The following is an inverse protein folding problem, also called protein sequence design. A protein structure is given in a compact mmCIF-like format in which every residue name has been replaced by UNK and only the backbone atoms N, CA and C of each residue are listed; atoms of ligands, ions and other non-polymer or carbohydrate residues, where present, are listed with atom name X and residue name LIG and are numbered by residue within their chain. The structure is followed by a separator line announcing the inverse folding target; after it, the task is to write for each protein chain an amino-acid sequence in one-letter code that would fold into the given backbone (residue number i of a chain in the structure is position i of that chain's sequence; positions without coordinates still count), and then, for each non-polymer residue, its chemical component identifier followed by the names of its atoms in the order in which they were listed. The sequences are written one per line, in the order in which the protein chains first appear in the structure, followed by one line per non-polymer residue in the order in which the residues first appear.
data_IF_232260018568
#
_entry.id   IF_232260018568
#
_cell.length_a   1.000
_cell.length_b   1.000
_cell.length_c   1.000
_cell.angle_alpha   90.00
_cell.angle_beta   90.00
_cell.angle_gamma   90.00
#
_symmetry.space_group_name_H-M   'P 1'
#
loop_
_entity.id
_entity.type
_entity.pdbx_description
1 polymer ?
#
# COMPACT_ATOMS: atom_id res chain seq x y z
N UNK A 1 -33.64 7.68 -72.79
CA UNK A 1 -32.66 7.93 -72.43
C UNK A 1 -32.06 8.39 -70.92
N UNK A 2 -33.17 8.18 -70.26
CA UNK A 2 -33.33 8.87 -68.69
C UNK A 2 -32.83 7.83 -67.40
N UNK A 3 -32.68 6.32 -68.17
CA UNK A 3 -32.72 5.66 -67.06
C UNK A 3 -30.77 5.86 -66.48
N UNK A 4 -30.38 6.47 -67.04
CA UNK A 4 -28.72 6.72 -66.68
C UNK A 4 -28.38 7.42 -64.99
N UNK A 5 -29.68 8.42 -64.92
CA UNK A 5 -29.86 8.92 -63.54
C UNK A 5 -29.98 8.07 -62.64
N UNK A 6 -31.14 6.82 -62.84
CA UNK A 6 -31.90 6.26 -61.77
C UNK A 6 -30.82 5.44 -60.48
N UNK A 7 -30.00 4.77 -60.86
CA UNK A 7 -28.79 4.67 -60.37
C UNK A 7 -27.57 5.37 -59.91
N UNK A 8 -27.60 6.30 -60.08
CA UNK A 8 -26.72 7.77 -59.39
C UNK A 8 -27.23 7.65 -57.69
N UNK A 9 -28.86 7.33 -57.79
CA UNK A 9 -29.29 7.78 -56.53
C UNK A 9 -28.72 5.92 -55.26
N UNK A 10 -29.01 5.61 -55.62
CA UNK A 10 -28.88 3.96 -55.51
C UNK A 10 -27.31 3.99 -54.43
N UNK A 11 -26.21 4.92 -55.00
CA UNK A 11 -24.97 4.66 -54.58
C UNK A 11 -24.86 5.72 -53.17
N UNK A 12 -25.48 6.54 -53.21
CA UNK A 12 -25.53 7.90 -51.57
C UNK A 12 -25.79 7.11 -50.57
N UNK A 13 -26.56 5.94 -51.06
CA UNK A 13 -27.44 5.54 -49.48
C UNK A 13 -26.37 4.89 -48.56
N UNK A 14 -25.46 4.41 -48.98
CA UNK A 14 -24.43 3.02 -48.38
C UNK A 14 -23.12 3.96 -47.64
N UNK A 15 -23.44 5.28 -46.83
CA UNK A 15 -22.34 5.49 -46.38
C UNK A 15 -22.99 5.16 -44.77
N UNK A 16 -22.67 3.67 -44.46
CA UNK A 16 -23.02 3.23 -43.32
C UNK A 16 -21.78 3.81 -42.05
N UNK A 17 -22.45 4.23 -41.39
CA UNK A 17 -22.10 5.40 -40.78
C UNK A 17 -21.55 4.54 -39.48
N UNK A 18 -20.17 3.90 -39.86
CA UNK A 18 -19.68 3.28 -38.41
C UNK A 18 -19.69 4.20 -37.18
N UNK A 19 -20.37 3.92 -36.83
CA UNK A 19 -20.39 4.74 -35.16
C UNK A 19 -19.14 3.68 -34.80
N UNK A 20 -18.09 4.38 -35.06
CA UNK A 20 -17.42 3.63 -33.88
C UNK A 20 -17.79 4.10 -32.83
N UNK A 21 -18.39 3.69 -32.39
CA UNK A 21 -18.71 3.80 -30.72
C UNK A 21 -17.18 2.88 -29.91
N UNK A 22 -16.10 3.87 -30.04
CA UNK A 22 -15.37 3.70 -29.10
C UNK A 22 -15.62 4.09 -27.71
N UNK A 23 -15.71 2.76 -27.15
CA UNK A 23 -16.15 2.57 -25.76
C UNK A 23 -14.67 2.99 -25.40
N UNK A 24 -14.59 4.04 -24.98
CA UNK A 24 -13.51 4.80 -24.00
C UNK A 24 -13.79 3.72 -22.74
N UNK A 25 -13.49 2.56 -22.98
CA UNK A 25 -13.40 1.82 -21.24
C UNK A 25 -12.22 2.79 -21.09
N UNK A 26 -13.34 4.19 -19.87
CA UNK A 26 -12.54 4.41 -18.92
C UNK A 26 -12.06 3.08 -17.83
N UNK A 27 -10.56 2.74 -17.98
CA UNK A 27 -9.97 2.06 -17.18
C UNK A 27 -9.55 3.59 -15.81
N UNK A 28 -11.08 3.85 -15.34
CA UNK A 28 -10.84 4.21 -14.31
C UNK A 28 -9.56 3.13 -13.52
N UNK A 29 -8.44 3.27 -13.36
CA UNK A 29 -7.52 3.37 -12.68
C UNK A 29 -8.60 3.68 -10.94
N UNK A 30 -8.63 2.99 -10.68
CA UNK A 30 -8.52 3.37 -9.45
C UNK A 30 -7.39 3.05 -9.15
N UNK A 31 -6.60 4.23 -9.14
CA UNK A 31 -5.22 4.45 -8.18
C UNK A 31 -6.12 4.07 -7.11
N UNK A 32 -6.09 2.97 -6.79
CA UNK A 32 -6.50 2.98 -5.08
C UNK A 32 -5.53 4.23 -4.21
N UNK A 33 -6.29 4.90 -4.14
CA UNK A 33 -6.15 5.80 -2.88
C UNK A 33 -4.78 5.45 -1.89
N UNK A 34 -3.35 5.71 -2.55
CA UNK A 34 -2.57 4.97 -1.64
C UNK A 34 -3.03 4.73 -0.75
N UNK A 35 -2.96 3.57 0.17
CA UNK A 35 -2.95 3.58 1.47
C UNK A 35 -1.93 4.38 2.41
N UNK A 36 -2.07 4.89 3.41
CA UNK A 36 -1.34 5.82 4.19
C UNK A 36 -0.32 4.61 4.35
N UNK A 37 1.06 4.96 4.79
CA UNK A 37 2.09 3.77 5.47
C UNK A 37 1.66 3.68 6.75
N UNK A 38 0.98 2.33 7.01
CA UNK A 38 1.05 2.10 8.84
C UNK A 38 2.31 0.72 8.71
N UNK A 39 2.32 1.14 10.47
CA UNK A 39 3.15 -0.01 11.25
C UNK A 39 2.59 -0.58 12.10
N UNK A 40 2.71 -1.71 12.21
CA UNK A 40 2.04 -2.51 13.63
C UNK A 40 2.71 -3.31 14.32
N UNK A 41 2.59 -3.68 15.65
CA UNK A 41 3.25 -4.50 16.17
C UNK A 41 2.20 -6.30 16.21
N UNK A 42 2.84 -7.64 15.42
CA UNK A 42 2.16 -8.55 15.17
C UNK A 42 2.29 -9.22 16.30
N UNK A 43 3.30 -9.39 16.88
CA UNK A 43 3.71 -10.33 17.98
C UNK A 43 4.74 -9.55 18.96
N UNK A 44 4.44 -9.81 20.34
CA UNK A 44 5.12 -9.59 21.43
C UNK A 44 6.86 -10.46 21.60
N UNK A 45 6.76 -11.48 21.36
CA UNK A 45 8.01 -12.77 21.81
C UNK A 45 8.36 -13.39 20.55
N UNK A 46 9.25 -13.53 20.07
CA UNK A 46 9.63 -11.79 19.70
C UNK A 46 9.13 -10.50 19.34
N UNK A 47 9.77 -9.65 19.56
CA UNK A 47 8.68 -8.42 18.90
C UNK A 47 8.95 -8.53 17.08
N UNK A 48 7.73 -8.82 16.84
CA UNK A 48 7.27 -8.46 15.35
C UNK A 48 6.87 -7.13 14.83
N UNK A 49 7.48 -6.41 14.30
CA UNK A 49 7.10 -5.42 13.37
C UNK A 49 6.25 -5.76 12.04
N UNK A 50 4.84 -5.15 11.67
CA UNK A 50 4.83 -5.24 9.81
C UNK A 50 4.58 -3.80 9.63
N UNK A 51 4.93 -3.79 8.19
CA UNK A 51 4.36 -2.63 8.03
C UNK A 51 3.66 -2.49 6.09
N UNK A 52 3.10 -1.68 5.76
CA UNK A 52 2.06 -1.25 4.91
C UNK A 52 1.99 -0.32 4.25
N UNK A 53 1.54 -0.10 2.74
CA UNK A 53 1.57 1.19 2.70
C UNK A 53 2.67 1.90 1.90
N UNK A 54 3.69 1.21 1.74
CA UNK A 54 5.16 1.26 1.56
C UNK A 54 5.10 1.56 0.12
N UNK A 55 6.18 1.74 -0.36
CA UNK A 55 6.61 1.56 -2.04
C UNK A 55 7.00 0.27 -2.18
N UNK A 56 6.95 -0.30 -3.64
CA UNK A 56 7.21 -1.13 -3.65
C UNK A 56 8.75 -1.63 -3.77
N UNK A 57 9.36 -2.86 -3.03
CA UNK A 57 10.91 -3.22 -3.47
C UNK A 57 11.92 -1.47 -2.43
N UNK A 58 10.70 -0.78 -1.75
CA UNK A 58 11.65 -0.05 -0.87
C UNK A 58 12.30 -0.65 0.48
N UNK A 59 14.05 0.27 0.63
CA UNK A 59 14.48 -0.45 1.78
C UNK A 59 13.73 0.63 2.62
N UNK A 60 13.43 0.06 3.98
CA UNK A 60 12.43 0.19 4.83
C UNK A 60 13.71 0.09 6.41
N UNK A 61 13.67 1.17 7.16
CA UNK A 61 14.37 0.90 8.31
C UNK A 61 13.46 1.18 9.22
N UNK A 62 13.34 0.12 10.36
CA UNK A 62 12.64 -0.15 11.63
C UNK A 62 13.24 0.13 12.88
N UNK A 63 12.59 1.12 14.03
CA UNK A 63 13.43 1.38 15.00
C UNK A 63 12.33 0.64 16.16
N UNK A 64 12.59 0.34 16.90
CA UNK A 64 11.65 0.00 18.12
C UNK A 64 12.12 0.45 19.39
N UNK A 65 11.42 1.16 20.43
CA UNK A 65 12.19 1.51 21.20
C UNK A 65 10.93 1.16 23.06
N UNK A 66 11.95 0.49 23.47
CA UNK A 66 11.28 -0.28 24.40
C UNK A 66 11.81 0.79 26.00
N UNK A 67 11.44 1.62 27.02
CA UNK A 67 11.70 2.34 27.72
C UNK A 67 13.52 3.13 26.92
N UNK A 68 14.33 2.33 27.82
CA UNK A 68 15.71 2.61 27.57
C UNK A 68 16.27 2.16 26.57
N UNK A 69 15.70 1.03 26.12
CA UNK A 69 16.13 0.03 24.72
C UNK A 69 15.96 0.28 23.61
N UNK A 70 16.69 0.50 22.63
CA UNK A 70 17.07 0.98 21.23
C UNK A 70 17.39 -0.38 20.74
N UNK A 71 16.52 -0.69 19.04
CA UNK A 71 16.35 -1.62 18.52
C UNK A 71 16.40 -1.33 17.18
N UNK A 72 17.11 -1.88 16.01
CA UNK A 72 16.91 -1.24 14.95
C UNK A 72 17.39 -2.45 14.02
N UNK A 73 16.65 -2.30 12.62
CA UNK A 73 16.85 -3.69 11.72
C UNK A 73 16.60 -2.78 10.63
N UNK A 74 16.68 -3.34 9.42
CA UNK A 74 15.99 -2.71 8.12
C UNK A 74 15.04 -4.18 7.42
N UNK A 75 14.72 -3.73 6.37
CA UNK A 75 13.50 -4.92 5.51
C UNK A 75 13.60 -4.06 4.12
N UNK A 76 12.88 -4.92 3.56
CA UNK A 76 12.47 -4.37 1.62
C UNK A 76 11.42 -4.80 1.45
N UNK A 77 10.59 -3.87 1.34
CA UNK A 77 9.08 -4.09 1.02
C UNK A 77 9.00 -4.80 0.02
N UNK A 78 7.78 -5.34 0.00
CA UNK A 78 7.25 -6.23 -1.39
C UNK A 78 6.77 -5.74 -2.28
N UNK A 79 6.24 -6.18 -3.00
CA UNK A 79 5.80 -6.10 -4.35
C UNK A 79 4.57 -5.44 -4.01
N UNK A 80 3.85 -5.62 -2.98
CA UNK A 80 2.20 -5.47 -2.18
C UNK A 80 2.56 -4.09 -1.60
N UNK A 81 4.08 -3.76 -0.89
CA UNK A 81 4.66 -2.44 0.03
C UNK A 81 4.30 -3.15 1.57
N UNK A 82 4.91 -4.21 1.65
CA UNK A 82 4.42 -4.62 2.49
C UNK A 82 6.11 -5.45 3.61
N UNK A 83 6.14 -5.47 4.43
CA UNK A 83 7.36 -5.62 4.98
C UNK A 83 6.84 -6.49 6.12
N UNK A 84 8.03 -7.57 7.17
CA UNK A 84 8.27 -7.95 8.38
C UNK A 84 9.05 -8.03 8.82
N UNK A 85 9.58 -7.26 10.45
CA UNK A 85 10.29 -7.86 10.57
C UNK A 85 10.45 -7.98 11.88
N UNK A 86 11.57 -9.01 12.35
CA UNK A 86 11.10 -9.98 13.62
C UNK A 86 12.74 -9.30 14.49
N UNK A 87 12.43 -8.91 15.92
CA UNK A 87 13.51 -8.40 16.40
C UNK A 87 14.30 -9.58 17.62
N UNK A 88 14.78 -10.77 17.05
CA UNK A 88 15.18 -12.01 17.25
C UNK A 88 16.14 -11.62 18.98
N UNK A 89 15.28 -12.21 19.61
CA UNK A 89 15.69 -11.97 21.05
C UNK A 89 14.91 -10.72 22.07
N UNK A 90 14.23 -10.33 21.75
CA UNK A 90 13.31 -8.89 22.34
C UNK A 90 11.93 -9.95 22.93
N UNK A 91 11.46 -9.23 24.35
CA UNK A 91 10.22 -9.61 24.77
C UNK A 91 9.51 -8.29 24.89
N UNK A 92 7.76 -8.08 24.57
CA UNK A 92 7.48 -7.09 24.83
C UNK A 92 6.94 -7.42 26.27
N UNK A 93 7.18 -6.37 27.26
CA UNK A 93 6.27 -6.65 28.51
C UNK A 93 5.39 -5.16 28.74
N UNK A 94 4.15 -5.00 28.11
CA UNK A 94 3.54 -4.12 27.78
C UNK A 94 3.02 -3.78 29.30
N UNK A 95 3.37 -4.41 30.38
CA UNK A 95 2.72 -3.74 31.60
C UNK A 95 4.11 -2.89 32.51
N UNK A 96 5.75 -3.01 31.87
CA UNK A 96 6.62 -2.54 32.44
C UNK A 96 6.95 -1.34 31.45
N UNK A 97 6.86 -1.27 30.24
CA UNK A 97 6.86 -0.46 29.20
C UNK A 97 6.17 -0.03 28.07
N UNK A 98 6.09 1.64 27.41
CA UNK A 98 5.37 1.94 26.64
C UNK A 98 6.52 0.98 25.43
N UNK A 99 5.51 0.76 24.39
CA UNK A 99 6.54 0.47 23.02
C UNK A 99 6.62 1.92 21.71
N UNK A 100 7.80 1.83 21.30
CA UNK A 100 7.57 3.05 20.31
C UNK A 100 8.14 2.13 18.95
N UNK A 101 7.35 2.55 17.86
CA UNK A 101 8.09 1.72 16.90
C UNK A 101 7.96 2.90 15.77
N UNK A 102 8.82 2.56 15.04
CA UNK A 102 9.17 4.18 13.66
C UNK A 102 9.90 3.02 12.55
N UNK A 103 9.25 3.28 11.74
CA UNK A 103 9.67 2.97 10.32
C UNK A 103 9.96 4.07 9.57
N UNK A 104 10.75 4.05 8.33
CA UNK A 104 11.15 5.06 7.32
C UNK A 104 11.91 4.23 6.26
N UNK A 105 11.00 4.33 5.11
CA UNK A 105 11.38 4.21 4.26
C UNK A 105 12.79 5.21 2.89
N UNK A 106 12.92 5.01 2.37
CA UNK A 106 13.84 5.82 1.59
C UNK A 106 12.79 6.72 0.41
N UNK A 107 11.80 6.33 0.49
CA UNK A 107 10.94 7.17 -0.25
C UNK A 107 9.72 7.95 0.39
N UNK A 108 9.24 6.22 1.39
CA UNK A 108 8.29 6.81 2.13
C UNK A 108 9.15 7.94 3.64
N UNK A 109 7.95 8.61 3.93
CA UNK A 109 8.42 9.57 5.32
C UNK A 109 8.32 8.15 6.27
N UNK A 110 8.73 8.79 7.69
CA UNK A 110 9.06 8.32 8.95
C UNK A 110 7.41 7.95 9.06
N UNK A 111 6.80 6.68 9.51
CA UNK A 111 5.73 6.42 10.12
C UNK A 111 6.18 6.20 11.83
N UNK A 112 5.12 6.22 12.91
CA UNK A 112 5.42 5.64 13.92
C UNK A 112 4.26 5.51 14.51
N UNK A 113 4.29 4.48 14.98
CA UNK A 113 3.13 3.86 16.05
C UNK A 113 3.45 3.70 17.63
N UNK A 114 2.82 3.76 18.45
CA UNK A 114 3.36 3.75 19.78
C UNK A 114 1.80 2.90 20.65
N UNK A 115 2.24 1.84 21.11
CA UNK A 115 1.88 1.03 22.22
C UNK A 115 1.95 1.21 23.44
N UNK A 116 0.50 2.00 24.33
CA UNK A 116 1.16 2.64 25.61
C UNK A 116 0.96 1.44 26.54
N UNK A 117 1.75 1.55 27.74
CA UNK A 117 1.73 0.78 28.73
C UNK A 117 0.56 0.17 28.70
N UNK A 118 0.49 -1.08 29.16
CA UNK A 118 -1.13 -1.45 30.00
C UNK A 118 -0.86 -1.66 31.48
N UNK A 119 -2.38 -1.07 31.91
CA UNK A 119 -2.70 -1.65 33.20
C UNK A 119 -2.27 -2.83 33.22
N UNK A 120 -1.71 -3.50 34.36
CA UNK A 120 -1.31 -4.65 34.77
C UNK A 120 -2.37 -5.09 35.84
N UNK A 121 -2.86 -6.03 36.95
CA UNK A 121 -3.14 -6.25 37.96
C UNK A 121 -1.88 -6.17 38.60
N UNK A 122 -2.18 -5.46 39.72
CA UNK A 122 -0.75 -5.94 40.59
C UNK A 122 -0.46 -7.30 41.33
N UNK A 123 1.07 -7.82 41.36
CA UNK A 123 0.62 -9.11 42.07
C UNK A 123 0.25 -9.80 43.16
#
# INVERSE_FOLDING_TARGET
MSFRQTYRQALIATTAQLAATTVAISLALVAGAAQPPVVRVAADTPVTVVGSGFREHEPVRVTIVMGTRRFADAAVASAAGEFSVRFAGTRLDRCATPLVVSARGEQTGPVTATLPQRECAAP
#
